data_IF_321707117294
#
_entry.id   IF_321707117294
#
_cell.length_a   1.000
_cell.length_b   1.000
_cell.length_c   1.000
_cell.angle_alpha   90.00
_cell.angle_beta   90.00
_cell.angle_gamma   90.00
#
_symmetry.space_group_name_H-M   'P 1'
#
loop_
_entity.id
_entity.type
_entity.pdbx_description
1 polymer ?
#
# COMPACT_ATOMS: atom_id res chain seq x y z
N UNK A 1 29.00 -5.66 12.24
CA UNK A 1 28.14 -5.25 13.03
C UNK A 1 26.53 -6.47 13.45
N UNK A 2 26.74 -6.41 14.39
CA UNK A 2 25.04 -7.59 14.15
C UNK A 2 25.02 -6.79 15.29
N UNK A 3 24.24 -6.01 14.70
CA UNK A 3 22.90 -4.57 15.50
C UNK A 3 21.92 -5.61 16.28
N UNK A 4 21.30 -5.18 17.33
CA UNK A 4 20.19 -6.03 17.26
C UNK A 4 19.49 -6.32 16.52
N UNK A 5 18.79 -7.32 16.22
CA UNK A 5 17.71 -7.27 15.46
C UNK A 5 16.40 -7.08 16.15
N UNK A 6 15.12 -6.39 15.81
CA UNK A 6 14.14 -6.73 16.29
C UNK A 6 13.77 -7.84 16.25
N UNK A 7 12.77 -7.65 17.71
CA UNK A 7 11.99 -9.35 18.02
C UNK A 7 11.10 -9.87 17.34
N UNK A 8 10.19 -8.39 16.32
CA UNK A 8 9.76 -9.35 15.31
C UNK A 8 9.80 -8.84 13.94
N UNK A 9 9.76 -9.69 13.09
CA UNK A 9 9.65 -8.90 11.92
C UNK A 9 8.25 -9.64 10.97
N UNK A 10 7.93 -8.64 10.40
CA UNK A 10 6.69 -8.55 9.65
C UNK A 10 6.76 -9.27 7.92
N UNK A 11 6.60 -10.14 7.49
CA UNK A 11 6.93 -10.22 5.96
C UNK A 11 5.42 -9.64 5.14
N UNK A 12 5.17 -8.63 4.72
CA UNK A 12 4.29 -7.92 4.15
C UNK A 12 3.88 -8.89 3.13
N UNK A 13 2.60 -9.17 2.73
CA UNK A 13 2.02 -9.81 1.70
C UNK A 13 0.86 -8.84 1.26
N UNK A 14 0.25 -9.09 -0.13
CA UNK A 14 -0.93 -8.00 -0.97
C UNK A 14 -1.78 -7.39 0.60
N UNK A 15 -2.61 -8.43 1.34
CA UNK A 15 -3.46 -7.88 2.20
C UNK A 15 -3.05 -7.78 3.35
N UNK A 16 -1.91 -8.00 4.05
CA UNK A 16 -1.25 -8.16 5.09
C UNK A 16 -0.16 -8.76 5.45
N UNK A 17 0.16 -9.46 6.30
CA UNK A 17 1.54 -10.35 6.61
C UNK A 17 1.78 -11.72 7.26
N UNK A 18 2.87 -11.93 7.38
CA UNK A 18 3.25 -12.84 7.97
C UNK A 18 4.28 -12.76 9.37
N UNK A 19 3.91 -12.64 10.68
CA UNK A 19 4.06 -12.80 12.05
C UNK A 19 5.51 -13.28 12.54
N UNK A 20 6.45 -13.25 12.11
CA UNK A 20 7.65 -13.76 12.97
C UNK A 20 8.25 -13.54 13.78
N UNK A 21 8.48 -14.71 15.06
CA UNK A 21 9.10 -13.66 16.49
C UNK A 21 10.57 -13.92 15.75
N UNK A 22 11.57 -13.21 15.97
CA UNK A 22 12.98 -13.53 15.96
C UNK A 22 14.16 -13.93 16.88
N UNK A 23 14.56 -15.23 16.94
CA UNK A 23 15.39 -15.70 18.10
C UNK A 23 16.69 -15.12 17.49
N UNK A 24 17.63 -14.69 18.25
CA UNK A 24 19.13 -14.38 18.03
C UNK A 24 19.85 -15.04 18.89
N UNK A 25 19.51 -15.71 20.04
CA UNK A 25 20.31 -16.36 21.34
C UNK A 25 20.72 -17.60 21.26
N UNK A 26 20.94 -17.88 19.99
CA UNK A 26 21.14 -19.32 19.70
C UNK A 26 22.45 -19.68 19.94
N UNK A 27 23.44 -21.09 20.54
CA UNK A 27 24.70 -21.29 20.20
C UNK A 27 25.65 -20.40 18.96
N UNK A 28 24.89 -20.93 17.97
CA UNK A 28 25.34 -21.09 16.51
C UNK A 28 25.07 -19.34 15.93
N UNK A 29 24.88 -18.40 16.46
CA UNK A 29 24.21 -17.30 16.03
C UNK A 29 23.72 -16.94 14.89
N UNK A 30 22.61 -17.48 15.07
CA UNK A 30 21.79 -18.11 13.96
C UNK A 30 20.28 -17.19 14.04
N UNK A 31 19.96 -16.41 12.52
CA UNK A 31 18.48 -15.63 12.97
C UNK A 31 17.70 -17.25 12.76
N UNK A 32 16.84 -17.03 13.87
CA UNK A 32 15.89 -18.38 14.23
C UNK A 32 14.66 -17.47 13.76
N UNK A 33 13.77 -17.35 12.96
CA UNK A 33 12.22 -17.15 12.47
C UNK A 33 11.14 -17.78 13.08
N UNK A 34 10.44 -17.73 13.77
CA UNK A 34 9.42 -18.54 14.58
C UNK A 34 7.60 -17.74 13.93
N UNK A 35 6.89 -18.42 13.34
CA UNK A 35 6.23 -17.99 12.68
C UNK A 35 4.87 -18.21 13.74
N UNK A 36 4.40 -16.91 14.05
CA UNK A 36 3.60 -16.92 14.89
C UNK A 36 1.95 -16.27 14.85
N UNK A 37 1.77 -15.94 13.49
CA UNK A 37 0.71 -15.54 13.46
C UNK A 37 0.38 -14.92 11.71
N UNK A 38 -0.77 -14.75 11.14
CA UNK A 38 -0.34 -14.41 10.07
C UNK A 38 -2.08 -12.74 10.39
N UNK A 39 -1.58 -11.83 9.73
CA UNK A 39 -2.55 -10.35 9.89
C UNK A 39 -3.14 -10.45 8.23
N UNK A 40 -4.42 -9.70 8.23
CA UNK A 40 -5.10 -9.17 7.20
C UNK A 40 -5.53 -7.74 7.51
N UNK A 41 -5.30 -6.87 7.19
CA UNK A 41 -5.19 -5.73 6.85
C UNK A 41 -6.56 -5.40 6.57
N UNK A 42 -7.23 -5.91 5.64
CA UNK A 42 -8.24 -5.32 5.28
C UNK A 42 -9.64 -5.37 6.43
N UNK A 43 -9.68 -6.11 6.91
CA UNK A 43 -10.37 -6.74 8.05
C UNK A 43 -10.36 -6.25 9.68
N UNK A 44 -8.99 -6.07 9.35
CA UNK A 44 -8.15 -6.35 10.75
C UNK A 44 -8.21 -7.33 11.52
N UNK A 45 -8.12 -8.38 10.81
CA UNK A 45 -8.15 -9.99 11.38
C UNK A 45 -6.94 -10.10 11.88
N UNK A 46 -6.22 -11.04 12.97
CA UNK A 46 -4.95 -11.55 13.01
C UNK A 46 -5.46 -12.83 13.40
N UNK A 47 -4.92 -14.11 12.86
CA UNK A 47 -5.08 -15.31 13.13
C UNK A 47 -3.84 -15.70 13.57
N UNK A 48 -3.68 -16.36 14.61
CA UNK A 48 -2.46 -17.36 15.61
C UNK A 48 -1.85 -18.37 14.86
N UNK A 49 -0.70 -18.68 14.54
CA UNK A 49 0.27 -20.40 13.69
C UNK A 49 -0.45 -21.41 14.33
N UNK A 50 -1.44 -22.07 14.18
CA UNK A 50 -1.44 -23.37 14.70
C UNK A 50 -2.00 -22.89 15.83
N UNK A 51 -2.09 -24.10 16.94
CA UNK A 51 -2.68 -23.73 18.33
C UNK A 51 -1.97 -22.87 19.13
N UNK A 52 -1.35 -21.98 18.81
CA UNK A 52 -0.41 -21.43 19.78
C UNK A 52 -1.30 -19.76 20.03
N UNK A 53 -1.21 -19.49 21.13
CA UNK A 53 -1.40 -18.32 21.92
C UNK A 53 -0.85 -16.97 21.70
N UNK A 54 -1.15 -16.15 21.26
CA UNK A 54 -0.37 -14.92 21.47
C UNK A 54 -0.10 -13.94 22.80
N UNK A 55 1.02 -13.55 22.97
CA UNK A 55 1.32 -13.39 24.15
C UNK A 55 0.61 -11.59 23.95
N UNK A 56 0.38 -10.82 25.37
CA UNK A 56 0.33 -9.13 24.87
C UNK A 56 1.08 -8.69 24.37
N UNK A 57 2.83 -9.06 24.29
CA UNK A 57 3.44 -8.20 23.42
C UNK A 57 3.40 -8.57 22.40
N UNK A 58 3.22 -9.76 21.83
CA UNK A 58 2.92 -10.31 20.62
C UNK A 58 1.47 -8.94 19.93
N UNK A 59 0.60 -9.11 20.45
CA UNK A 59 -0.48 -8.58 19.69
C UNK A 59 -0.44 -6.64 20.51
N UNK A 60 0.41 -6.40 21.01
CA UNK A 60 1.13 -4.94 21.10
C UNK A 60 1.64 -4.72 19.98
N UNK A 61 3.12 -5.59 19.48
CA UNK A 61 3.46 -5.33 17.98
C UNK A 61 3.15 -5.67 16.79
N UNK A 62 2.13 -6.34 16.89
CA UNK A 62 0.92 -6.72 15.79
C UNK A 62 -0.11 -5.84 15.50
N UNK A 63 -0.19 -4.94 16.70
CA UNK A 63 -1.53 -3.86 16.76
C UNK A 63 -0.59 -2.46 16.05
N UNK A 64 0.66 -2.40 16.48
CA UNK A 64 1.66 -0.86 16.35
C UNK A 64 2.13 -1.03 14.69
N UNK A 65 2.45 -2.56 14.38
CA UNK A 65 2.90 -2.48 12.76
C UNK A 65 1.27 -2.23 11.97
N UNK A 66 0.11 -2.72 12.44
CA UNK A 66 -1.23 -2.44 11.70
C UNK A 66 -1.13 -1.01 11.50
N UNK A 67 -1.09 -0.19 12.16
CA UNK A 67 -1.37 1.26 12.48
C UNK A 67 -0.68 1.95 11.55
N UNK A 68 0.81 1.41 11.55
CA UNK A 68 1.96 2.02 10.43
C UNK A 68 1.57 1.68 9.65
N UNK A 69 1.34 0.33 8.88
CA UNK A 69 1.24 0.18 7.69
C UNK A 69 -0.59 0.67 7.05
N UNK A 70 -1.15 0.92 7.69
CA UNK A 70 -2.41 1.38 7.38
C UNK A 70 -2.24 2.53 7.03
N UNK A 71 -1.58 3.79 8.07
CA UNK A 71 -1.37 4.87 7.93
C UNK A 71 -0.13 4.84 6.02
N UNK A 72 1.21 3.80 6.30
CA UNK A 72 2.05 4.04 4.95
C UNK A 72 1.20 3.85 3.60
N UNK A 73 -0.14 2.49 3.84
CA UNK A 73 -0.72 2.62 2.70
C UNK A 73 -1.71 3.92 2.02
N UNK A 74 -2.02 4.26 2.85
CA UNK A 74 -3.37 5.58 2.50
C UNK A 74 -2.20 6.90 2.24
N UNK A 75 -1.13 6.78 2.84
CA UNK A 75 0.35 7.76 1.93
C UNK A 75 0.50 7.30 0.53
N UNK A 76 0.33 6.14 0.46
CA UNK A 76 0.86 5.71 -1.00
C UNK A 76 0.02 5.75 -2.02
N UNK A 77 -1.20 5.12 -1.68
CA UNK A 77 -2.38 5.69 -2.26
C UNK A 77 -2.64 6.87 -2.90
N UNK A 78 -2.22 8.12 -2.03
CA UNK A 78 -2.13 8.95 -2.32
C UNK A 78 -1.09 10.10 -3.46
N UNK A 79 0.29 9.32 -3.27
CA UNK A 79 1.35 9.35 -3.75
C UNK A 79 0.89 8.60 -5.33
N UNK A 80 0.37 7.58 -5.53
CA UNK A 80 0.02 6.75 -6.89
C UNK A 80 -1.33 7.61 -7.44
N UNK A 81 -1.79 8.11 -7.33
CA UNK A 81 -2.97 9.30 -7.86
C UNK A 81 -2.12 10.41 -8.29
N UNK A 82 -1.05 10.87 -7.55
CA UNK A 82 -0.25 11.95 -7.79
C UNK A 82 0.69 11.35 -8.73
N UNK A 83 1.18 10.43 -8.93
CA UNK A 83 1.66 9.40 -10.35
C UNK A 83 1.00 9.23 -11.66
N UNK A 84 -0.63 9.34 -11.56
CA UNK A 84 -1.46 9.51 -12.46
C UNK A 84 -1.17 11.14 -13.26
N UNK A 85 -1.35 11.64 -12.46
CA UNK A 85 -1.37 13.06 -12.79
C UNK A 85 0.18 13.82 -13.68
N UNK A 86 1.33 13.59 -12.98
CA UNK A 86 2.61 13.38 -13.59
C UNK A 86 2.09 12.82 -15.07
N UNK A 87 1.83 11.11 -15.56
CA UNK A 87 1.48 10.57 -16.22
C UNK A 87 1.07 10.80 -17.52
N UNK A 88 -0.08 11.81 -16.90
CA UNK A 88 -1.17 12.80 -17.76
C UNK A 88 -0.44 14.15 -18.38
N UNK A 89 0.25 14.48 -17.37
CA UNK A 89 1.37 16.02 -18.24
C UNK A 89 3.15 15.51 -19.15
N UNK A 90 3.46 14.26 -18.96
CA UNK A 90 4.24 13.21 -19.70
C UNK A 90 3.41 12.92 -21.10
N UNK A 91 2.53 12.51 -21.13
CA UNK A 91 1.73 12.05 -22.20
C UNK A 91 1.03 13.45 -22.81
N UNK A 92 0.51 14.19 -22.13
CA UNK A 92 0.52 15.28 -23.31
C UNK A 92 1.91 16.60 -23.89
N UNK A 93 2.59 16.08 -23.42
CA UNK A 93 3.86 16.40 -24.13
C UNK A 93 4.32 15.62 -25.12
N UNK A 94 4.02 14.58 -24.46
CA UNK A 94 4.35 13.61 -25.38
C UNK A 94 3.68 13.61 -27.04
N UNK A 95 2.43 13.66 -26.70
CA UNK A 95 1.40 14.17 -27.77
C UNK A 95 2.03 15.75 -28.33
N UNK A 96 2.32 16.20 -27.84
CA UNK A 96 2.72 17.81 -28.81
C UNK A 96 3.93 17.39 -29.33
N UNK A 97 5.01 16.72 -29.49
CA UNK A 97 6.63 16.81 -29.45
C UNK A 97 7.07 15.46 -30.30
N UNK A 98 5.72 14.41 -30.20
CA UNK A 98 6.58 13.14 -30.46
C UNK A 98 5.56 12.20 -31.50
N UNK A 99 4.37 12.23 -30.72
CA UNK A 99 3.52 11.53 -31.19
C UNK A 99 3.15 11.18 -32.89
N UNK A 100 2.94 10.57 -33.77
CA UNK A 100 2.96 10.41 -34.87
C UNK A 100 1.53 10.09 -35.61
N UNK A 101 0.61 10.11 -36.28
CA UNK A 101 -0.57 10.34 -36.58
C UNK A 101 -1.36 8.58 -36.08
N UNK A 102 -0.73 7.73 -36.81
CA UNK A 102 -1.38 6.04 -36.37
C UNK A 102 -1.02 6.21 -35.27
N UNK A 103 -0.55 6.55 -34.43
CA UNK A 103 -0.14 6.74 -32.39
C UNK A 103 -2.04 7.39 -32.28
N UNK A 104 -1.74 8.21 -32.46
CA UNK A 104 -3.22 9.12 -32.09
C UNK A 104 -4.10 8.91 -32.45
N UNK A 105 -4.25 8.21 -33.42
CA UNK A 105 -5.35 7.59 -33.70
C UNK A 105 -5.78 6.14 -33.04
N UNK A 106 -4.90 6.03 -32.57
CA UNK A 106 -4.94 4.76 -31.40
C UNK A 106 -5.09 4.81 -30.10
N UNK A 107 -4.93 5.65 -29.76
CA UNK A 107 -4.76 5.95 -28.15
C UNK A 107 -6.14 7.70 -27.93
N UNK A 108 -6.46 8.48 -29.17
CA UNK A 108 -6.85 9.29 -28.68
C UNK A 108 -8.74 9.60 -27.27
N UNK A 109 -9.16 9.14 -28.65
CA UNK A 109 -10.86 8.25 -27.61
C UNK A 109 -10.89 7.61 -26.72
N UNK A 110 -9.72 6.98 -26.50
CA UNK A 110 -9.61 6.48 -24.87
C UNK A 110 -9.14 6.87 -24.12
N UNK A 111 -7.69 7.22 -24.44
CA UNK A 111 -7.82 8.87 -23.35
C UNK A 111 -8.70 10.02 -22.96
N UNK A 112 -9.68 10.25 -23.74
CA UNK A 112 -10.37 11.21 -24.06
C UNK A 112 -11.77 11.08 -23.05
N UNK A 113 -11.93 9.77 -23.28
CA UNK A 113 -13.23 9.19 -22.48
C UNK A 113 -12.85 9.13 -21.04
N UNK A 114 -11.35 8.31 -20.47
CA UNK A 114 -11.09 8.37 -19.60
C UNK A 114 -10.89 9.26 -18.97
N UNK A 115 -10.51 10.62 -19.64
CA UNK A 115 -10.34 11.80 -18.56
C UNK A 115 -11.76 12.61 -18.65
N UNK A 116 -12.69 12.39 -19.15
CA UNK A 116 -13.49 12.86 -19.48
C UNK A 116 -14.74 11.81 -17.77
N UNK A 117 -14.43 10.65 -17.88
CA UNK A 117 -15.16 9.98 -16.66
C UNK A 117 -14.46 10.16 -15.21
N UNK A 118 -13.16 10.82 -15.44
CA UNK A 118 -12.40 11.16 -14.01
C UNK A 118 -12.86 12.38 -13.67
N UNK A 119 -13.03 13.43 -14.49
CA UNK A 119 -13.15 15.08 -14.51
C UNK A 119 -14.47 14.69 -13.79
N UNK A 120 -15.97 14.22 -14.36
CA UNK A 120 -16.92 14.45 -14.40
C UNK A 120 -16.90 14.15 -12.69
N UNK A 121 -16.28 12.43 -12.26
CA UNK A 121 -16.68 12.39 -10.78
C UNK A 121 -15.78 13.06 -9.49
N UNK A 122 -14.70 13.99 -9.94
CA UNK A 122 -14.27 14.68 -9.66
C UNK A 122 -14.61 15.80 -9.20
N UNK A 123 -15.47 17.06 -10.20
CA UNK A 123 -16.69 18.01 -10.36
C UNK A 123 -17.55 17.43 -9.66
N UNK A 124 -18.16 16.56 -9.23
CA UNK A 124 -19.58 16.29 -8.50
C UNK A 124 -18.94 16.43 -6.91
N UNK A 125 -17.88 15.35 -7.16
CA UNK A 125 -17.54 15.58 -5.18
C UNK A 125 -16.76 16.34 -4.72
N UNK A 126 -16.15 17.41 -5.85
CA UNK A 126 -15.39 19.28 -5.19
C UNK A 126 -17.09 19.28 -4.73
N UNK A 127 -18.44 19.45 -5.83
CA UNK A 127 -19.30 20.27 -5.67
C UNK A 127 -20.19 19.93 -4.14
N UNK A 128 -20.21 18.19 -3.95
CA UNK A 128 -20.84 17.62 -2.95
C UNK A 128 -20.15 18.68 -1.58
N UNK A 129 -19.03 18.31 -2.07
CA UNK A 129 -18.08 18.79 -0.41
C UNK A 129 -18.29 20.15 0.00
N UNK A 130 -18.25 20.92 -1.26
CA UNK A 130 -19.16 22.55 -1.33
C UNK A 130 -20.34 22.75 -0.43
N UNK A 131 -21.11 21.84 -0.67
CA UNK A 131 -22.53 21.98 -0.21
C UNK A 131 -22.63 21.31 1.23
N UNK A 132 -21.65 20.40 1.56
CA UNK A 132 -21.61 19.81 2.92
C UNK A 132 -21.04 20.58 3.14
N UNK A 133 -20.70 21.56 3.12
CA UNK A 133 -19.70 22.69 4.43
C UNK A 133 -18.18 22.16 4.00
N UNK A 134 -17.20 22.86 5.53
CA UNK A 134 -16.25 22.31 6.28
C UNK A 134 -17.23 21.75 7.06
#
# INVERSE_FOLDING_TARGET
MAGDLPDYYFRVRENGALVFRVDTENRQRRIEMDQIATINIRNAEVKPHGDRRLTEADMAAITDWMTQRTALLAARDVDDILRAVDHLNLTTQWVQTRATDDQLDAVTDTLLLAMHDLRTVLVRKKADRLIKGE
#
